data_IF_084568260013
#
_entry.id   IF_084568260013
#
_cell.length_a   1.000
_cell.length_b   1.000
_cell.length_c   1.000
_cell.angle_alpha   90.00
_cell.angle_beta   90.00
_cell.angle_gamma   90.00
#
_symmetry.space_group_name_H-M   'P 1'
#
loop_
_entity.id
_entity.type
_entity.pdbx_description
1 polymer ?
#
# COMPACT_ATOMS: atom_id res chain seq x y z
N UNK A 1 36.43 -41.50 22.40
CA UNK A 1 37.04 -41.62 20.75
C UNK A 1 35.92 -41.58 19.84
N UNK A 2 35.60 -40.39 19.07
CA UNK A 2 34.48 -39.75 18.16
C UNK A 2 34.99 -40.73 16.89
N UNK A 3 34.42 -41.56 16.23
CA UNK A 3 34.30 -42.08 15.05
C UNK A 3 33.60 -41.50 13.26
N UNK A 4 33.76 -40.65 12.96
CA UNK A 4 33.52 -39.19 11.80
C UNK A 4 33.48 -39.96 10.50
N UNK A 5 32.81 -40.22 9.79
CA UNK A 5 33.22 -40.55 8.39
C UNK A 5 32.55 -39.20 7.78
N UNK A 6 33.09 -38.65 6.68
CA UNK A 6 32.99 -37.32 6.03
C UNK A 6 32.12 -38.50 4.57
N UNK A 7 31.08 -37.85 4.32
CA UNK A 7 30.62 -38.09 3.50
C UNK A 7 30.88 -37.71 1.47
N UNK A 8 30.65 -36.28 1.91
CA UNK A 8 30.31 -35.13 0.79
C UNK A 8 31.49 -34.42 1.43
N UNK A 9 31.99 -33.32 1.08
CA UNK A 9 32.97 -32.11 1.32
C UNK A 9 32.50 -31.18 -0.10
N UNK A 10 31.42 -30.18 0.38
CA UNK A 10 31.12 -29.11 -0.57
C UNK A 10 31.88 -27.60 -0.56
N UNK A 11 32.73 -27.33 -1.42
CA UNK A 11 33.31 -25.96 -1.68
C UNK A 11 32.01 -24.83 -2.21
N UNK A 12 31.95 -23.67 -1.54
CA UNK A 12 30.97 -22.96 -2.55
C UNK A 12 31.84 -22.26 -3.70
N UNK A 13 31.51 -22.03 -4.73
CA UNK A 13 31.97 -21.70 -5.98
C UNK A 13 31.27 -20.49 -6.04
N UNK A 14 31.31 -19.54 -6.48
CA UNK A 14 30.99 -18.37 -6.69
C UNK A 14 31.38 -18.01 -8.05
N UNK A 15 30.24 -18.04 -9.38
CA UNK A 15 30.27 -17.67 -10.52
C UNK A 15 31.46 -16.07 -10.80
N UNK A 16 32.10 -16.31 -11.90
CA UNK A 16 32.47 -15.16 -12.41
C UNK A 16 31.01 -14.25 -12.92
N UNK A 17 31.25 -12.86 -13.07
CA UNK A 17 30.11 -11.62 -13.45
C UNK A 17 30.46 -11.59 -14.91
N UNK A 18 30.09 -12.55 -15.57
CA UNK A 18 30.13 -12.35 -17.10
C UNK A 18 28.26 -12.60 -17.71
N UNK A 19 28.27 -13.10 -19.13
CA UNK A 19 27.08 -12.82 -19.98
C UNK A 19 26.46 -14.43 -19.48
N UNK A 20 27.37 -15.74 -19.16
CA UNK A 20 26.16 -16.65 -18.54
C UNK A 20 25.84 -16.69 -17.23
N UNK A 21 26.20 -15.79 -16.34
CA UNK A 21 25.83 -15.36 -15.11
C UNK A 21 24.31 -14.41 -15.13
N UNK A 22 24.77 -13.72 -16.15
CA UNK A 22 23.31 -13.20 -16.71
C UNK A 22 22.64 -13.77 -17.13
N UNK A 23 22.41 -14.57 -18.10
CA UNK A 23 21.31 -15.68 -18.72
C UNK A 23 20.93 -16.91 -17.57
N UNK A 24 21.71 -17.06 -16.60
CA UNK A 24 21.39 -18.09 -15.27
C UNK A 24 20.56 -17.36 -14.04
N UNK A 25 20.54 -16.03 -14.11
CA UNK A 25 19.83 -14.89 -13.10
C UNK A 25 18.42 -14.75 -14.24
N UNK A 26 18.43 -14.39 -15.39
CA UNK A 26 17.74 -13.99 -16.43
C UNK A 26 17.60 -14.15 -17.65
N UNK A 27 16.41 -15.00 -17.88
CA UNK A 27 16.35 -15.97 -19.43
C UNK A 27 15.76 -14.74 -20.26
N UNK A 28 15.60 -13.47 -20.23
CA UNK A 28 15.31 -12.41 -21.06
C UNK A 28 16.34 -11.81 -21.34
N UNK A 29 17.47 -11.46 -20.63
CA UNK A 29 18.68 -11.28 -21.05
C UNK A 29 19.87 -11.83 -21.97
N UNK A 30 20.76 -11.54 -22.49
CA UNK A 30 21.50 -11.87 -22.78
C UNK A 30 23.55 -11.75 -22.57
N UNK A 31 23.14 -10.55 -22.10
CA UNK A 31 24.75 -9.94 -21.72
C UNK A 31 24.64 -9.23 -20.14
N UNK A 32 25.69 -9.53 -19.54
CA UNK A 32 25.75 -8.80 -18.05
C UNK A 32 25.73 -7.44 -18.15
N UNK A 33 25.63 -6.57 -19.34
CA UNK A 33 25.29 -5.50 -19.48
C UNK A 33 24.02 -5.18 -19.67
N UNK A 34 22.92 -5.67 -20.34
CA UNK A 34 21.59 -5.54 -20.60
C UNK A 34 20.90 -5.83 -18.85
N UNK A 35 21.64 -7.08 -18.17
CA UNK A 35 21.30 -6.95 -17.07
C UNK A 35 21.16 -6.27 -16.28
N UNK A 36 22.39 -5.52 -16.00
CA UNK A 36 22.77 -4.27 -15.52
C UNK A 36 21.89 -3.34 -15.69
N UNK A 37 21.77 -2.80 -16.70
CA UNK A 37 21.05 -1.94 -17.43
C UNK A 37 19.12 -2.10 -17.03
N UNK A 38 18.90 -3.15 -17.09
CA UNK A 38 17.29 -3.88 -16.31
C UNK A 38 16.85 -3.69 -14.77
N UNK A 39 17.78 -3.70 -14.43
CA UNK A 39 18.01 -3.51 -12.61
C UNK A 39 18.35 -1.81 -12.50
N UNK A 40 18.68 -1.48 -13.28
CA UNK A 40 19.15 -0.05 -13.40
C UNK A 40 18.02 1.22 -13.12
N UNK A 41 17.02 0.38 -14.58
CA UNK A 41 15.72 0.62 -14.22
C UNK A 41 15.07 0.73 -13.70
N UNK A 42 14.74 -0.66 -13.07
CA UNK A 42 13.66 -1.03 -12.20
C UNK A 42 14.19 -0.44 -10.82
N UNK A 43 14.94 -0.33 -10.55
CA UNK A 43 15.70 0.51 -9.02
C UNK A 43 15.26 1.67 -9.38
N UNK A 44 15.21 2.57 -10.88
CA UNK A 44 14.85 4.07 -10.55
C UNK A 44 13.64 4.22 -10.52
N UNK A 45 12.85 2.99 -11.55
CA UNK A 45 11.48 3.06 -11.58
C UNK A 45 10.86 3.00 -10.00
N UNK A 46 11.77 2.51 -9.40
CA UNK A 46 11.31 1.85 -7.86
C UNK A 46 11.69 2.85 -6.49
N UNK A 47 12.44 3.93 -6.86
CA UNK A 47 13.04 4.86 -6.31
C UNK A 47 11.88 6.30 -6.69
N UNK A 48 11.67 6.30 -7.82
CA UNK A 48 10.68 7.34 -7.98
C UNK A 48 9.88 7.03 -7.85
N UNK A 49 9.07 6.06 -7.97
CA UNK A 49 7.76 5.97 -6.73
C UNK A 49 7.89 6.05 -5.97
N UNK A 50 8.96 5.41 -4.80
CA UNK A 50 9.26 5.88 -3.50
C UNK A 50 9.30 7.08 -2.63
N UNK A 51 9.68 8.08 -3.88
CA UNK A 51 9.68 9.10 -3.67
C UNK A 51 8.65 10.44 -3.59
N UNK A 52 7.51 9.59 -5.11
CA UNK A 52 6.58 9.86 -4.70
C UNK A 52 5.24 9.82 -3.91
N UNK A 53 5.78 8.85 -3.58
CA UNK A 53 4.88 8.14 -2.10
C UNK A 53 5.13 8.75 -1.32
N UNK A 54 6.34 8.97 -0.87
CA UNK A 54 7.13 10.29 0.25
C UNK A 54 7.03 11.36 0.11
N UNK A 55 6.53 12.21 -1.45
CA UNK A 55 6.19 13.61 -0.81
C UNK A 55 4.93 13.66 -0.69
N UNK A 56 3.99 13.01 -1.41
CA UNK A 56 2.80 12.73 -1.14
C UNK A 56 2.06 12.54 0.38
N UNK A 57 2.73 11.79 1.03
CA UNK A 57 2.62 11.44 2.76
C UNK A 57 3.02 12.79 3.22
N UNK A 58 4.36 13.60 3.11
CA UNK A 58 4.74 14.34 3.61
C UNK A 58 3.72 15.96 3.38
N UNK A 59 3.01 15.80 1.89
CA UNK A 59 2.37 16.74 1.98
C UNK A 59 1.04 16.33 2.55
N UNK A 60 0.21 15.22 2.58
CA UNK A 60 -0.83 15.27 3.20
C UNK A 60 -0.63 15.80 5.09
N UNK A 61 0.55 14.86 5.35
CA UNK A 61 0.72 15.21 6.96
C UNK A 61 0.53 16.51 7.14
N UNK A 62 1.23 17.45 6.50
CA UNK A 62 1.42 18.77 6.49
C UNK A 62 -0.27 19.68 6.38
N UNK A 63 -0.82 18.84 5.50
CA UNK A 63 -2.03 19.63 5.30
C UNK A 63 -3.28 19.34 6.53
N UNK A 64 -2.85 17.86 7.37
CA UNK A 64 -3.54 17.61 8.31
C UNK A 64 -2.92 18.57 9.41
N UNK A 65 -1.40 18.92 9.94
CA UNK A 65 -1.16 19.37 10.55
C UNK A 65 -0.99 20.49 10.33
N UNK A 66 -1.62 21.37 9.72
CA UNK A 66 -2.06 22.81 9.41
C UNK A 66 -3.47 22.95 9.43
N UNK A 67 -4.72 22.04 9.43
CA UNK A 67 -6.10 21.99 9.45
C UNK A 67 -6.48 22.02 11.08
N UNK A 68 -7.54 22.72 11.27
CA UNK A 68 -7.99 23.13 12.66
C UNK A 68 -9.17 22.03 12.66
N UNK A 69 -9.63 21.10 13.28
CA UNK A 69 -10.36 19.66 13.19
C UNK A 69 -11.20 20.45 14.42
N UNK A 70 -12.06 21.43 14.37
CA UNK A 70 -13.13 21.62 15.60
C UNK A 70 -13.81 20.54 16.55
N UNK A 71 -14.25 19.11 15.68
CA UNK A 71 -14.85 17.93 16.68
C UNK A 71 -14.06 16.81 15.79
N UNK A 72 -13.70 15.84 16.71
CA UNK A 72 -13.22 14.70 16.09
C UNK A 72 -14.18 12.98 16.46
N UNK A 73 -15.57 12.86 16.15
CA UNK A 73 -16.14 12.09 17.34
C UNK A 73 -15.68 10.90 17.38
N UNK A 74 -15.94 10.43 18.94
CA UNK A 74 -14.81 9.22 18.68
C UNK A 74 -15.66 8.02 18.39
N UNK A 75 -16.82 8.31 17.86
CA UNK A 75 -17.20 6.72 17.50
C UNK A 75 -16.28 6.80 15.95
N UNK A 76 -16.43 8.22 15.31
CA UNK A 76 -15.49 7.61 13.93
C UNK A 76 -14.56 7.19 14.24
N UNK A 77 -12.98 7.15 15.01
CA UNK A 77 -12.23 6.28 15.51
C UNK A 77 -12.53 5.40 15.87
N UNK A 78 -13.93 5.16 16.68
CA UNK A 78 -13.82 3.58 17.00
C UNK A 78 -13.90 2.75 15.87
N UNK A 79 -14.80 3.31 14.96
CA UNK A 79 -14.92 2.48 13.64
C UNK A 79 -13.69 2.24 13.13
N UNK A 80 -12.66 3.01 12.41
CA UNK A 80 -11.34 2.91 12.08
C UNK A 80 -10.45 1.88 12.54
N UNK A 81 -10.69 2.04 14.45
CA UNK A 81 -9.92 0.82 15.07
C UNK A 81 -10.52 -0.35 14.41
N UNK A 82 -11.76 -0.70 14.34
CA UNK A 82 -12.36 -2.09 14.38
C UNK A 82 -12.26 -1.97 12.74
N UNK A 83 -11.93 -1.65 11.43
CA UNK A 83 -11.63 -1.09 10.23
C UNK A 83 -9.85 -2.22 10.40
N UNK A 84 -9.59 -1.34 10.95
CA UNK A 84 -7.86 -1.44 10.93
C UNK A 84 -7.69 -3.28 11.37
N UNK A 85 -8.55 -3.37 13.15
CA UNK A 85 -8.05 -4.54 13.59
C UNK A 85 -8.40 -5.50 12.38
N UNK A 86 -9.86 -5.81 11.92
CA UNK A 86 -10.38 -6.58 11.06
C UNK A 86 -9.06 -6.74 10.11
N UNK A 87 -8.89 -5.80 9.27
CA UNK A 87 -7.80 -6.38 8.00
C UNK A 87 -6.57 -6.77 8.45
N UNK A 88 -5.78 -6.51 9.65
CA UNK A 88 -5.21 -6.71 9.97
C UNK A 88 -5.67 -8.62 10.06
N UNK A 89 -6.41 -8.78 10.82
CA UNK A 89 -6.96 -9.99 11.55
C UNK A 89 -7.07 -11.07 9.95
N UNK A 90 -7.81 -10.03 8.85
CA UNK A 90 -8.01 -11.49 7.39
C UNK A 90 -6.46 -10.82 7.13
N UNK A 91 -5.80 -10.42 7.24
CA UNK A 91 -4.51 -10.69 6.38
C UNK A 91 -3.51 -12.23 7.18
N UNK A 92 -3.42 -12.02 8.30
CA UNK A 92 -3.03 -13.52 8.93
C UNK A 92 -4.11 -14.33 8.75
N UNK A 93 -5.10 -14.35 8.80
CA UNK A 93 -6.13 -15.11 8.24
C UNK A 93 -5.93 -16.03 6.76
N UNK A 94 -5.43 -14.94 5.86
CA UNK A 94 -4.80 -14.65 4.45
C UNK A 94 -3.19 -15.96 4.82
N UNK A 95 -3.04 -15.92 5.42
CA UNK A 95 -1.64 -16.19 5.70
C UNK A 95 -1.28 -17.50 6.92
N UNK A 96 -2.58 -17.84 6.54
CA UNK A 96 -3.20 -19.56 7.50
C UNK A 96 -2.80 -19.16 8.90
N UNK A 97 -3.21 -18.54 9.29
CA UNK A 97 -2.83 -17.94 11.37
C UNK A 97 -4.36 -16.98 11.23
N UNK A 98 -5.40 -18.49 11.90
CA UNK A 98 -6.13 -17.93 12.58
C UNK A 98 -6.34 -16.73 13.51
N UNK A 99 -7.03 -16.19 13.69
CA UNK A 99 -7.34 -14.99 15.08
C UNK A 99 -6.85 -15.66 15.94
N UNK A 100 -7.64 -16.39 16.86
CA UNK A 100 -7.74 -17.74 18.06
C UNK A 100 -5.97 -18.14 18.03
N UNK A 101 -5.64 -18.59 17.03
CA UNK A 101 -4.18 -18.99 16.99
C UNK A 101 -3.26 -17.54 17.39
N UNK A 102 -3.53 -16.84 16.52
CA UNK A 102 -2.75 -15.18 16.87
C UNK A 102 -2.71 -14.81 17.92
N UNK A 103 -3.72 -15.08 19.08
CA UNK A 103 -4.41 -14.19 20.30
C UNK A 103 -3.33 -15.14 21.48
N UNK A 104 -3.78 -16.64 21.20
CA UNK A 104 -3.13 -18.21 21.90
C UNK A 104 -1.04 -17.94 21.80
N UNK A 105 -0.56 -17.47 20.69
CA UNK A 105 0.58 -17.59 20.69
C UNK A 105 0.98 -15.95 21.15
N UNK A 106 0.34 -15.29 21.20
CA UNK A 106 1.06 -13.60 21.46
C UNK A 106 0.86 -13.30 22.86
N UNK A 107 -0.02 -14.11 23.29
CA UNK A 107 -0.91 -13.90 24.36
C UNK A 107 -1.63 -12.28 24.76
N UNK A 108 -1.93 -11.73 23.36
CA UNK A 108 -2.29 -10.33 22.80
C UNK A 108 -4.29 -11.23 23.14
N UNK A 109 -4.55 -9.41 24.23
CA UNK A 109 -6.35 -9.57 23.75
C UNK A 109 -6.32 -8.92 22.63
N UNK A 110 -8.11 -8.75 22.43
CA UNK A 110 -8.94 -7.98 21.19
C UNK A 110 -8.39 -6.78 21.82
N UNK A 111 -8.56 -6.14 23.05
CA UNK A 111 -8.60 -5.43 23.70
C UNK A 111 -7.44 -4.61 23.37
N UNK A 112 -6.23 -5.42 23.59
CA UNK A 112 -4.83 -4.73 23.65
C UNK A 112 -4.47 -4.32 22.01
N UNK A 113 -4.72 -5.42 21.11
CA UNK A 113 -5.13 -5.11 19.83
C UNK A 113 -5.84 -3.44 19.59
N UNK A 114 -7.01 -3.03 19.97
CA UNK A 114 -7.38 -2.02 19.64
C UNK A 114 -7.02 -0.79 20.15
N UNK A 115 -6.39 -0.57 21.45
CA UNK A 115 -5.26 0.60 21.77
C UNK A 115 -4.20 0.39 21.25
N UNK A 116 -3.82 -0.55 20.68
CA UNK A 116 -2.62 -0.51 19.34
C UNK A 116 -2.74 0.34 18.02
N UNK A 117 -4.12 0.26 17.87
CA UNK A 117 -4.41 0.80 16.86
C UNK A 117 -5.38 2.09 16.81
N UNK A 118 -5.33 2.44 17.93
CA UNK A 118 -6.07 3.97 18.61
C UNK A 118 -5.18 4.83 17.43
N UNK A 119 -4.30 5.01 17.98
CA UNK A 119 -3.26 6.47 17.46
C UNK A 119 -3.42 6.53 16.68
N UNK A 120 -3.42 5.23 15.21
CA UNK A 120 -2.88 5.04 14.29
C UNK A 120 -4.31 5.54 13.18
N UNK A 121 -5.61 4.76 14.06
CA UNK A 121 -7.29 5.00 13.58
C UNK A 121 -7.21 6.87 13.90
N UNK A 122 -6.78 7.49 14.58
CA UNK A 122 -6.88 8.50 15.40
C UNK A 122 -6.57 9.47 13.59
N UNK A 123 -5.35 9.18 13.76
CA UNK A 123 -4.68 9.96 13.02
C UNK A 123 -5.25 9.24 11.43
N UNK A 124 -5.40 8.36 10.96
CA UNK A 124 -6.47 8.39 9.64
C UNK A 124 -7.59 8.92 9.79
N UNK A 125 -8.35 9.44 10.80
CA UNK A 125 -9.36 9.76 10.85
C UNK A 125 -9.16 11.23 10.79
N UNK A 126 -8.23 11.79 11.15
CA UNK A 126 -7.93 13.22 10.85
C UNK A 126 -7.73 13.58 9.43
N UNK A 127 -6.84 12.39 8.73
CA UNK A 127 -6.34 12.79 7.34
C UNK A 127 -7.62 12.02 6.24
N UNK A 128 -8.73 11.56 6.16
CA UNK A 128 -9.96 11.35 5.80
C UNK A 128 -10.87 12.49 5.88
N UNK A 129 -11.43 13.19 7.14
CA UNK A 129 -11.49 14.28 7.13
C UNK A 129 -10.85 15.82 6.42
N UNK A 130 -9.55 15.93 6.77
CA UNK A 130 -9.14 16.93 5.69
C UNK A 130 -8.95 16.78 4.23
N UNK A 131 -8.70 15.27 3.57
CA UNK A 131 -8.92 15.59 2.47
C UNK A 131 -10.77 15.68 1.94
N UNK A 132 -11.32 14.97 2.73
CA UNK A 132 -12.85 15.21 2.18
C UNK A 132 -13.57 16.57 2.37
N UNK A 133 -12.93 17.42 3.33
CA UNK A 133 -13.06 18.82 3.45
C UNK A 133 -12.15 19.83 2.31
N UNK A 134 -11.32 19.36 1.83
CA UNK A 134 -10.74 20.01 0.79
C UNK A 134 -11.29 19.22 -0.28
N UNK A 135 -11.72 17.80 -0.99
CA UNK A 135 -12.33 17.59 -1.86
C UNK A 135 -14.15 18.41 -2.47
N UNK A 136 -14.45 18.79 -0.78
CA UNK A 136 -15.78 19.61 -0.93
C UNK A 136 -15.60 20.94 -1.36
N UNK A 137 -14.25 21.84 -0.59
CA UNK A 137 -14.10 23.18 -0.92
C UNK A 137 -13.52 22.74 -2.31
N UNK A 138 -13.24 22.29 -2.84
CA UNK A 138 -12.81 22.20 -4.60
C UNK A 138 -13.82 22.11 -5.77
N UNK A 139 -14.97 21.64 -5.28
CA UNK A 139 -16.37 21.28 -5.66
C UNK A 139 -15.74 19.88 -6.14
N UNK A 140 -15.16 19.27 -6.37
CA UNK A 140 -14.54 18.10 -7.47
C UNK A 140 -16.19 16.66 -7.46
N UNK A 141 -16.31 17.03 -8.77
CA UNK A 141 -16.79 16.23 -9.42
C UNK A 141 -16.74 15.40 -10.07
N UNK A 142 -16.68 14.04 -10.22
CA UNK A 142 -16.78 12.87 -11.38
C UNK A 142 -17.30 12.76 -12.52
N UNK A 143 -16.73 13.15 -13.17
CA UNK A 143 -17.61 12.78 -14.94
C UNK A 143 -17.82 11.25 -15.13
N UNK A 144 -18.78 10.93 -15.75
CA UNK A 144 -18.96 9.53 -16.60
C UNK A 144 -17.71 8.88 -16.74
N UNK A 145 -16.67 9.32 -18.13
CA UNK A 145 -15.47 9.36 -18.40
C UNK A 145 -14.22 8.85 -17.62
N UNK A 146 -14.47 9.47 -16.38
CA UNK A 146 -13.56 9.42 -15.34
C UNK A 146 -14.14 7.99 -14.43
N UNK A 147 -15.19 7.95 -14.24
CA UNK A 147 -15.95 6.59 -13.60
C UNK A 147 -15.75 5.97 -14.83
N UNK A 148 -15.66 5.88 -15.68
CA UNK A 148 -15.83 4.37 -16.85
C UNK A 148 -14.18 3.90 -16.46
N UNK A 149 -13.05 5.03 -16.39
CA UNK A 149 -12.17 4.88 -16.48
C UNK A 149 -11.67 4.07 -15.11
N UNK A 150 -11.84 4.97 -13.78
CA UNK A 150 -11.81 4.18 -12.44
C UNK A 150 -12.11 2.11 -12.63
N UNK A 151 -13.61 2.22 -12.76
CA UNK A 151 -13.89 1.03 -12.89
C UNK A 151 -12.47 0.07 -14.30
N UNK A 152 -12.63 0.28 -15.21
CA UNK A 152 -11.66 -0.09 -15.83
C UNK A 152 -10.21 -0.13 -15.40
N UNK A 153 -9.32 0.60 -15.01
CA UNK A 153 -8.61 0.72 -13.51
C UNK A 153 -8.62 -0.67 -12.54
N UNK A 154 -9.25 -0.32 -11.79
CA UNK A 154 -9.80 -1.63 -10.97
C UNK A 154 -9.86 -2.69 -11.49
N UNK A 155 -10.62 -3.28 -12.78
CA UNK A 155 -10.60 -4.38 -13.36
C UNK A 155 -9.52 -4.99 -13.82
N UNK A 156 -8.35 -4.05 -14.26
CA UNK A 156 -7.34 -4.45 -14.41
C UNK A 156 -6.17 -4.92 -13.31
N UNK A 157 -6.51 -3.92 -12.24
CA UNK A 157 -5.47 -3.76 -11.14
C UNK A 157 -5.57 -5.28 -9.92
N UNK A 158 -7.26 -5.47 -10.20
CA UNK A 158 -7.61 -6.98 -9.62
C UNK A 158 -7.90 -8.05 -10.34
N UNK A 159 -7.56 -8.04 -11.77
CA UNK A 159 -7.73 -8.91 -12.85
C UNK A 159 -9.02 -9.60 -12.54
N UNK A 160 -10.29 -8.94 -12.67
CA UNK A 160 -11.43 -8.81 -12.55
C UNK A 160 -12.71 -8.30 -13.93
N UNK A 161 -13.38 -9.26 -14.16
CA UNK A 161 -14.42 -8.27 -15.34
C UNK A 161 -15.29 -6.99 -15.01
N UNK A 162 -15.02 -5.88 -15.68
CA UNK A 162 -15.66 -4.63 -15.49
C UNK A 162 -17.26 -4.99 -14.68
N UNK A 163 -17.60 -5.50 -15.58
CA UNK A 163 -18.95 -5.95 -14.99
C UNK A 163 -19.07 -6.08 -13.54
N UNK A 164 -18.27 -7.30 -12.96
CA UNK A 164 -18.29 -7.38 -11.33
C UNK A 164 -17.91 -6.56 -10.85
N UNK A 165 -16.39 -5.55 -11.31
CA UNK A 165 -16.78 -3.99 -10.62
C UNK A 165 -17.42 -3.37 -10.45
N UNK A 166 -18.50 -3.27 -11.31
CA UNK A 166 -19.78 -2.50 -10.84
C UNK A 166 -20.97 -2.85 -10.30
N UNK A 167 -20.88 -4.46 -9.93
CA UNK A 167 -21.70 -5.21 -8.87
C UNK A 167 -21.06 -4.78 -7.55
N UNK A 168 -20.07 -4.48 -7.29
CA UNK A 168 -19.66 -4.52 -6.49
C UNK A 168 -19.06 -2.61 -5.50
N UNK A 169 -19.21 -2.35 -6.34
CA UNK A 169 -19.17 -0.78 -6.25
C UNK A 169 -20.34 0.44 -6.65
N UNK A 170 -21.12 0.94 -6.12
CA UNK A 170 -22.02 1.73 -6.01
C UNK A 170 -21.52 3.30 -6.69
N UNK A 171 -22.14 3.69 -8.17
CA UNK A 171 -21.88 4.95 -8.73
C UNK A 171 -21.28 6.15 -7.89
N UNK A 172 -21.96 5.85 -6.17
CA UNK A 172 -21.79 7.24 -5.17
C UNK A 172 -20.62 7.21 -5.01
N UNK A 173 -19.94 5.53 -4.66
CA UNK A 173 -19.06 5.28 -3.84
C UNK A 173 -17.23 5.66 -4.56
N UNK A 174 -17.78 5.10 -6.36
CA UNK A 174 -16.68 5.58 -7.23
C UNK A 174 -16.46 7.30 -7.35
N UNK A 175 -17.82 8.17 -7.33
CA UNK A 175 -17.46 9.55 -7.35
C UNK A 175 -16.51 10.00 -6.12
N UNK A 176 -17.00 9.65 -4.96
CA UNK A 176 -16.60 9.51 -3.91
C UNK A 176 -15.22 9.26 -3.79
N UNK A 177 -14.77 8.59 -4.39
CA UNK A 177 -13.36 7.91 -4.47
C UNK A 177 -12.17 8.84 -5.58
N UNK A 178 -13.12 9.33 -6.33
CA UNK A 178 -12.26 9.76 -7.78
C UNK A 178 -12.13 11.24 -6.61
N UNK A 179 -13.23 11.66 -6.30
CA UNK A 179 -13.22 13.66 -5.74
C UNK A 179 -11.84 13.06 -4.89
N UNK A 180 -12.01 12.01 -3.67
CA UNK A 180 -10.82 12.17 -2.78
C UNK A 180 -9.40 11.92 -3.92
N UNK A 181 -9.46 10.98 -4.72
CA UNK A 181 -7.81 11.30 -5.51
C UNK A 181 -7.69 12.54 -6.06
N UNK A 182 -8.81 13.07 -6.74
CA UNK A 182 -8.10 14.80 -7.04
C UNK A 182 -7.90 15.47 -6.11
N UNK A 183 -8.45 15.69 -4.31
CA UNK A 183 -8.40 16.54 -3.65
C UNK A 183 -6.46 16.32 -3.22
N UNK A 184 -6.12 14.96 -2.70
CA UNK A 184 -4.61 14.57 -2.60
C UNK A 184 -3.92 14.91 -3.75
N UNK A 185 -4.40 14.94 -5.15
CA UNK A 185 -3.61 15.07 -6.24
C UNK A 185 -4.25 16.98 -5.92
N UNK A 186 -4.74 17.73 -5.44
CA UNK A 186 -4.46 19.42 -5.55
C UNK A 186 -3.67 19.13 -4.19
N UNK A 187 -3.41 18.55 -3.31
CA UNK A 187 -2.10 19.15 -2.11
C UNK A 187 -1.30 18.49 -2.39
N UNK A 188 -1.08 17.14 -3.17
CA UNK A 188 0.15 16.92 -3.53
C UNK A 188 1.15 17.95 -4.59
N UNK A 189 0.33 18.35 -5.77
CA UNK A 189 0.59 19.58 -6.42
C UNK A 189 1.19 20.94 -6.88
N UNK A 190 0.22 21.39 -5.49
CA UNK A 190 0.46 22.95 -4.71
C UNK A 190 1.57 22.92 -4.07
N UNK A 191 1.90 21.35 -3.06
CA UNK A 191 3.21 21.55 -2.13
C UNK A 191 4.23 21.88 -2.79
N UNK A 192 4.88 22.84 -2.02
CA UNK A 192 6.50 22.71 -2.07
C UNK A 192 7.66 21.96 -1.59
N UNK A 193 8.00 21.11 -2.30
CA UNK A 193 9.14 20.50 -1.67
C UNK A 193 10.67 21.48 -1.45
N UNK A 194 11.03 21.73 -0.60
CA UNK A 194 12.82 21.86 -0.33
C UNK A 194 13.51 21.51 -0.47
#
# INVERSE_FOLDING_TARGET
>A
KFVTTIHEVKEKEVPALDDELAKDIDEEVETLDELKEKYRKELSEAKETAYKDAVEAAAIDQAVANAEIVDLPAEMVHEEVHRAVNEFLGNMQRQGISPDMYFQITGTTQEDLHKQYEADAESRTKTNLVVEAVAKAEGFEASAEEIEAEVTSLATDYNMEVERVRQLLSEDMLKHDIAIKKAVEVITSTAKVK
#
